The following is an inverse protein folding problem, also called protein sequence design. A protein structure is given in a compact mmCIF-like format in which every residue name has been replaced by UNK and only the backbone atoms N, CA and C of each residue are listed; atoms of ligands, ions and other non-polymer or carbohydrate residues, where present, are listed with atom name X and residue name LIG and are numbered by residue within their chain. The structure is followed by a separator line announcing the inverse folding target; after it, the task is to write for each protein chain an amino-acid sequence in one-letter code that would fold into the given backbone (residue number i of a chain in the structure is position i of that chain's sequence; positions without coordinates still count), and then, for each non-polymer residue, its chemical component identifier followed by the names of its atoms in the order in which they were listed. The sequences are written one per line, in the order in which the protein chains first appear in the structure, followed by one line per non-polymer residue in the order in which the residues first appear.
data_IF_428430412391
#
_entry.id   IF_428430412391
#
_cell.length_a   1.000
_cell.length_b   1.000
_cell.length_c   1.000
_cell.angle_alpha   90.00
_cell.angle_beta   90.00
_cell.angle_gamma   90.00
#
_symmetry.space_group_name_H-M   'P 1'
#
loop_
_entity.id
_entity.type
_entity.pdbx_description
1 polymer ?
#
# COMPACT_ATOMS: atom_id res chain seq x y z
N UNK A 1 15.63 7.81 -15.72
CA UNK A 1 14.35 8.06 -15.36
C UNK A 1 13.83 6.23 -14.61
N UNK A 2 13.07 6.44 -13.31
CA UNK A 2 12.93 5.32 -12.52
C UNK A 2 11.35 4.68 -13.17
N UNK A 3 11.46 3.28 -12.82
CA UNK A 3 10.25 2.48 -13.09
C UNK A 3 9.52 2.61 -11.83
N UNK A 4 8.27 3.20 -11.50
CA UNK A 4 7.41 2.30 -10.48
C UNK A 4 6.08 1.65 -10.27
N UNK A 5 5.80 0.93 -9.93
CA UNK A 5 5.05 0.21 -10.03
C UNK A 5 4.32 0.27 -8.28
N UNK A 6 2.70 0.55 -9.14
CA UNK A 6 2.02 0.80 -7.72
C UNK A 6 0.66 -0.12 -7.91
N UNK A 7 0.17 -0.92 -6.58
CA UNK A 7 -0.82 -1.68 -6.14
C UNK A 7 -2.10 -0.83 -6.17
N UNK A 8 -3.09 -1.40 -6.63
CA UNK A 8 -4.22 -0.58 -6.09
C UNK A 8 -4.19 0.70 -6.01
N UNK A 9 -3.42 1.58 -7.47
CA UNK A 9 -3.75 2.66 -8.32
C UNK A 9 -4.39 3.93 -8.29
N UNK A 10 -6.20 2.96 -8.78
CA UNK A 10 -6.84 3.92 -9.34
C UNK A 10 -7.49 4.57 -8.54
N UNK A 11 -7.81 4.40 -6.84
CA UNK A 11 -7.93 5.46 -6.33
C UNK A 11 -7.44 5.66 -5.17
N UNK A 12 -7.87 6.59 -4.17
CA UNK A 12 -7.00 6.73 -2.51
C UNK A 12 -5.63 7.14 -2.90
N UNK A 13 -4.93 6.44 -1.89
CA UNK A 13 -3.63 6.75 -1.52
C UNK A 13 -2.60 6.60 -2.73
N UNK A 14 -3.45 4.95 -3.32
CA UNK A 14 -2.83 4.11 -4.62
C UNK A 14 -2.23 5.47 -5.48
N UNK A 15 -3.74 6.21 -5.88
CA UNK A 15 -3.86 7.51 -6.78
C UNK A 15 -3.51 8.48 -6.92
N UNK A 16 -3.56 9.11 -5.69
CA UNK A 16 -2.30 10.44 -5.04
C UNK A 16 -0.78 9.80 -5.06
N UNK A 17 -0.40 8.32 -4.86
CA UNK A 17 1.40 7.91 -5.04
C UNK A 17 1.50 8.28 -6.66
N UNK A 18 0.24 7.86 -7.42
CA UNK A 18 0.67 7.70 -8.98
C UNK A 18 0.41 8.72 -9.44
N UNK A 19 -0.21 10.04 -9.16
CA UNK A 19 0.12 11.36 -9.64
C UNK A 19 1.60 11.96 -8.99
N UNK A 20 2.13 11.37 -7.66
CA UNK A 20 3.07 12.29 -7.20
C UNK A 20 4.68 11.57 -7.94
N UNK A 21 3.98 10.61 -8.03
CA UNK A 21 5.72 9.78 -9.08
C UNK A 21 5.75 10.18 -10.60
N UNK A 22 4.61 10.37 -10.75
CA UNK A 22 4.38 10.68 -12.29
C UNK A 22 4.81 12.05 -12.66
N UNK A 23 4.38 13.32 -11.52
CA UNK A 23 4.83 14.50 -11.62
C UNK A 23 6.12 14.88 -11.15
N UNK A 24 6.99 13.55 -10.84
CA UNK A 24 8.15 13.76 -10.71
C UNK A 24 8.65 13.12 -11.64
N UNK A 25 8.33 13.26 -12.69
CA UNK A 25 8.77 12.17 -14.07
C UNK A 25 9.58 11.03 -14.04
N UNK A 26 8.77 10.16 -12.70
CA UNK A 26 8.87 8.69 -13.00
C UNK A 26 8.03 7.36 -14.16
N UNK A 27 8.35 6.83 -14.62
CA UNK A 27 7.59 5.80 -15.78
C UNK A 27 7.00 4.95 -14.82
N UNK A 28 5.47 5.12 -14.53
CA UNK A 28 4.45 4.98 -13.58
C UNK A 28 3.48 3.63 -14.12
N UNK A 29 3.49 2.49 -13.51
CA UNK A 29 2.77 1.79 -13.93
C UNK A 29 1.93 1.12 -12.33
N UNK A 30 0.13 0.98 -12.82
CA UNK A 30 -0.32 0.92 -11.32
C UNK A 30 -1.08 -0.60 -12.13
N UNK A 31 -1.57 -1.20 -10.86
CA UNK A 31 -2.61 -2.36 -11.24
C UNK A 31 -3.34 -2.13 -10.71
N UNK A 32 -4.95 -2.33 -10.62
CA UNK A 32 -6.43 -2.13 -10.28
C UNK A 32 -7.21 -3.42 -10.10
N UNK A 33 -8.10 -3.83 -9.93
CA UNK A 33 -9.16 -4.72 -9.76
C UNK A 33 -10.01 -4.63 -10.64
N UNK A 34 -11.14 -3.82 -10.08
CA UNK A 34 -12.25 -3.89 -11.10
C UNK A 34 -12.65 -2.34 -11.16
N UNK A 35 -12.35 -1.09 -10.86
CA UNK A 35 -12.23 -0.28 -11.03
C UNK A 35 -11.82 0.22 -12.58
N UNK A 36 -12.26 0.08 -13.66
CA UNK A 36 -11.86 0.78 -15.01
C UNK A 36 -11.95 1.80 -15.45
N UNK A 37 -13.08 2.54 -14.70
CA UNK A 37 -13.09 3.99 -14.95
C UNK A 37 -12.24 5.12 -14.22
N UNK A 38 -12.35 4.77 -12.78
CA UNK A 38 -11.07 5.47 -12.20
C UNK A 38 -9.94 5.40 -12.56
N UNK A 39 -9.66 3.95 -13.48
CA UNK A 39 -8.05 3.81 -13.67
C UNK A 39 -7.89 4.36 -14.87
N UNK A 40 -8.59 4.30 -16.03
CA UNK A 40 -8.68 4.98 -17.09
C UNK A 40 -8.75 6.51 -16.72
N UNK A 41 -9.22 7.45 -15.73
CA UNK A 41 -9.18 8.95 -15.24
C UNK A 41 -7.93 8.88 -14.96
N UNK A 42 -7.45 7.81 -14.15
CA UNK A 42 -5.68 8.79 -13.48
C UNK A 42 -4.74 8.15 -14.51
N UNK A 43 -4.69 7.45 -15.85
CA UNK A 43 -4.01 6.89 -16.63
C UNK A 43 -4.03 7.89 -17.32
N UNK A 44 -5.23 8.38 -17.82
CA UNK A 44 -5.20 9.83 -18.78
C UNK A 44 -4.42 11.15 -18.13
N UNK A 45 -4.89 11.59 -16.70
CA UNK A 45 -4.13 12.30 -16.12
C UNK A 45 -3.08 12.25 -16.01
N UNK A 46 -2.14 11.69 -15.68
CA UNK A 46 -0.76 11.34 -15.89
C UNK A 46 -0.38 10.71 -16.82
N UNK A 47 -0.58 10.08 -17.26
CA UNK A 47 0.28 9.13 -18.49
C UNK A 47 0.92 7.81 -17.96
N UNK A 48 0.65 7.53 -16.66
CA UNK A 48 0.58 6.37 -16.15
C UNK A 48 -0.08 5.41 -17.00
N UNK A 49 0.43 4.20 -16.74
CA UNK A 49 0.44 3.00 -17.69
C UNK A 49 -0.65 2.16 -16.69
N UNK A 50 -2.23 1.49 -16.88
CA UNK A 50 -3.07 1.23 -16.13
C UNK A 50 -3.04 -0.84 -16.49
N UNK A 51 -2.97 -1.61 -15.80
CA UNK A 51 -3.09 -2.42 -15.96
C UNK A 51 -4.25 -3.02 -14.79
N UNK A 52 -5.26 -4.20 -15.69
CA UNK A 52 -5.93 -4.29 -14.60
C UNK A 52 -5.52 -6.17 -13.81
N UNK A 53 -5.59 -6.33 -12.81
CA UNK A 53 -4.48 -7.21 -12.25
C UNK A 53 -5.35 -7.50 -11.00
N UNK A 54 -6.03 -8.24 -10.19
CA UNK A 54 -5.68 -8.73 -8.98
C UNK A 54 -4.71 -9.61 -8.00
N UNK A 55 -4.31 -8.83 -7.13
CA UNK A 55 -3.14 -9.09 -6.40
C UNK A 55 -3.20 -10.19 -5.69
N UNK A 56 -4.32 -10.91 -5.26
CA UNK A 56 -4.29 -12.30 -4.88
C UNK A 56 -4.32 -13.31 -6.01
N UNK A 57 -4.40 -12.93 -7.59
CA UNK A 57 -4.14 -13.75 -8.44
C UNK A 57 -2.33 -14.04 -9.04
N UNK A 58 -1.69 -14.83 -8.51
CA UNK A 58 -0.09 -14.97 -8.61
C UNK A 58 0.28 -14.68 -9.97
N UNK A 59 -0.53 -16.15 -11.16
CA UNK A 59 -0.38 -15.76 -12.17
C UNK A 59 -0.88 -14.67 -13.20
N UNK A 60 -1.92 -13.72 -12.56
CA UNK A 60 -2.21 -12.29 -12.91
C UNK A 60 -1.53 -11.23 -12.55
N UNK A 61 -0.54 -11.37 -11.22
CA UNK A 61 0.58 -10.32 -11.00
C UNK A 61 2.05 -10.91 -12.11
N UNK A 62 1.80 -12.27 -11.86
CA UNK A 62 3.55 -12.52 -12.87
C UNK A 62 3.15 -11.54 -14.43
N UNK A 63 2.36 -11.80 -15.14
CA UNK A 63 2.04 -11.43 -16.11
C UNK A 63 1.96 -10.22 -16.13
N UNK A 64 1.52 -9.21 -15.28
CA UNK A 64 1.85 -7.77 -14.96
C UNK A 64 2.68 -7.14 -15.38
N UNK A 65 3.65 -8.05 -14.37
CA UNK A 65 5.37 -7.69 -14.23
C UNK A 65 5.91 -8.31 -15.20
N UNK A 66 5.42 -8.79 -15.79
CA UNK A 66 6.47 -8.86 -17.65
C UNK A 66 5.89 -8.20 -18.37
N UNK A 67 4.58 -7.67 -18.27
CA UNK A 67 4.17 -5.99 -19.36
C UNK A 67 5.09 -5.13 -18.65
N UNK A 68 5.72 -4.84 -17.84
CA UNK A 68 6.04 -3.92 -17.15
C UNK A 68 7.47 -4.30 -17.33
N UNK A 69 8.19 -5.13 -17.22
CA UNK A 69 9.98 -5.37 -17.61
C UNK A 69 10.46 -5.22 -16.25
N UNK A 70 10.78 -3.94 -16.02
CA UNK A 70 11.53 -3.73 -14.83
C UNK A 70 11.45 -2.85 -14.11
N UNK A 71 11.26 -2.88 -12.75
CA UNK A 71 10.76 -1.93 -11.42
C UNK A 71 12.13 -1.50 -10.74
N UNK A 72 11.70 -0.20 -10.24
CA UNK A 72 13.18 0.36 -9.47
C UNK A 72 12.47 -0.03 -7.94
N UNK A 73 10.98 1.17 -8.22
CA UNK A 73 10.28 1.26 -6.49
C UNK A 73 8.70 0.16 -6.90
N UNK A 74 8.56 -0.51 -6.01
CA UNK A 74 7.35 -1.28 -6.39
C UNK A 74 6.46 -0.76 -4.75
N UNK A 75 5.28 -0.06 -4.75
CA UNK A 75 4.65 0.32 -3.53
C UNK A 75 3.23 -0.61 -3.87
N UNK A 76 3.20 -1.50 -2.71
CA UNK A 76 1.88 -2.27 -1.97
C UNK A 76 0.97 -1.44 -1.23
N UNK A 77 0.41 -0.81 -2.28
CA UNK A 77 -0.45 -0.18 -2.13
C UNK A 77 -2.35 -0.96 -1.81
N UNK A 78 -2.36 -1.70 -2.49
CA UNK A 78 -3.87 -2.59 -2.55
C UNK A 78 -4.06 -3.33 -1.23
N UNK A 79 -5.36 -3.00 -0.69
CA UNK A 79 -5.81 -3.35 0.15
C UNK A 79 -7.41 -3.63 0.35
N UNK A 80 -8.12 -4.56 0.86
CA UNK A 80 -9.28 -4.03 1.08
C UNK A 80 -9.49 -4.28 3.00
N UNK A 81 -10.69 -4.24 3.11
CA UNK A 81 -11.11 -3.71 4.65
C UNK A 81 -12.49 -4.53 5.16
N UNK A 82 -12.70 -4.93 6.35
CA UNK A 82 -13.59 -5.68 7.14
C UNK A 82 -14.18 -5.16 7.98
N UNK A 83 -15.55 -4.56 8.14
CA UNK A 83 -15.51 -4.25 9.99
C UNK A 83 -16.56 -4.76 10.13
N UNK A 84 -16.33 -5.48 11.42
CA UNK A 84 -17.30 -6.33 12.14
C UNK A 84 -16.04 -7.18 13.67
N UNK A 85 -17.27 -7.31 14.50
CA UNK A 85 -17.00 -8.61 15.47
C UNK A 85 -16.30 -9.65 15.00
N UNK A 86 -14.91 -10.33 15.07
CA UNK A 86 -14.43 -11.14 14.96
C UNK A 86 -15.69 -12.58 15.25
N UNK A 87 -16.65 -12.31 15.86
CA UNK A 87 -17.51 -13.28 15.50
C UNK A 87 -18.64 -13.67 14.19
N UNK A 88 -18.31 -12.25 14.00
CA UNK A 88 -19.68 -12.26 12.44
C UNK A 88 -18.88 -12.53 11.34
N UNK A 89 -17.24 -12.56 11.38
CA UNK A 89 -16.61 -12.63 10.04
C UNK A 89 -16.96 -14.08 9.34
N UNK A 90 -16.88 -14.25 8.37
CA UNK A 90 -17.13 -16.15 7.35
C UNK A 90 -15.62 -15.99 7.46
N UNK A 91 -15.13 -17.13 7.37
CA UNK A 91 -13.77 -18.14 6.84
C UNK A 91 -13.79 -17.20 5.78
N UNK A 92 -14.76 -16.99 4.66
CA UNK A 92 -14.09 -17.21 3.61
C UNK A 92 -14.12 -15.28 3.24
N UNK A 93 -14.44 -14.36 3.93
CA UNK A 93 -14.15 -13.17 4.18
C UNK A 93 -12.70 -12.69 4.57
N UNK A 94 -12.30 -13.55 5.58
CA UNK A 94 -11.00 -13.63 6.27
C UNK A 94 -9.70 -14.81 5.34
N UNK A 95 -10.30 -15.18 4.45
CA UNK A 95 -9.56 -15.18 3.61
C UNK A 95 -9.37 -14.41 2.43
N UNK A 96 -10.14 -13.51 2.04
CA UNK A 96 -9.99 -12.62 0.92
C UNK A 96 -9.43 -11.49 1.54
N UNK A 97 -9.59 -11.43 2.93
CA UNK A 97 -8.47 -10.42 3.39
C UNK A 97 -7.10 -10.75 3.49
N UNK A 98 -6.76 -11.81 4.09
CA UNK A 98 -5.09 -12.85 3.52
C UNK A 98 -5.10 -12.22 1.95
N UNK A 99 -5.86 -12.78 1.29
CA UNK A 99 -5.70 -12.92 -0.39
C UNK A 99 -5.08 -11.81 -0.58
N UNK A 100 -5.71 -10.84 -0.49
CA UNK A 100 -5.46 -9.27 -0.75
C UNK A 100 -4.17 -8.69 -0.04
N UNK A 101 -4.30 -8.39 1.26
CA UNK A 101 -3.76 -7.35 2.38
C UNK A 101 -2.36 -8.46 2.46
N UNK A 102 -2.04 -9.69 2.00
CA UNK A 102 -0.71 -10.46 2.80
C UNK A 102 -0.57 -11.64 1.46
N UNK A 103 -0.92 -11.94 0.85
CA UNK A 103 -0.56 -13.12 -0.37
C UNK A 103 -0.21 -11.94 -1.52
N UNK A 104 -1.30 -10.90 -2.02
CA UNK A 104 -0.76 -9.81 -2.61
C UNK A 104 0.13 -8.92 -2.95
N UNK A 105 0.67 -9.03 -1.77
CA UNK A 105 2.25 -8.26 -1.59
C UNK A 105 3.10 -9.36 -1.56
N UNK A 106 2.98 -10.75 -1.19
CA UNK A 106 4.13 -11.73 -1.31
C UNK A 106 4.33 -11.72 -3.12
N UNK A 107 3.25 -11.76 -3.53
CA UNK A 107 3.20 -12.61 -5.18
C UNK A 107 3.66 -10.82 -5.90
N UNK A 108 3.64 -9.81 -5.50
CA UNK A 108 3.83 -8.38 -6.26
C UNK A 108 5.92 -8.77 -5.68
N UNK A 109 6.11 -8.88 -4.34
CA UNK A 109 7.39 -8.53 -4.18
C UNK A 109 8.06 -9.88 -4.83
N UNK A 110 7.64 -11.45 -5.00
CA UNK A 110 8.17 -12.23 -5.68
C UNK A 110 8.80 -11.92 -7.29
N UNK A 111 7.54 -11.16 -7.91
CA UNK A 111 7.55 -11.05 -9.45
C UNK A 111 8.49 -9.75 -9.67
N UNK A 112 8.99 -8.84 -8.81
CA UNK A 112 9.94 -7.96 -9.11
C UNK A 112 11.43 -7.90 -8.61
N UNK A 113 11.19 -9.24 -7.73
CA UNK A 113 12.54 -9.53 -7.19
C UNK A 113 13.70 -10.09 -7.69
N UNK A 114 13.25 -11.03 -9.29
CA UNK A 114 14.48 -11.35 -9.90
C UNK A 114 15.42 -10.22 -10.62
N UNK A 115 14.33 -9.21 -10.85
CA UNK A 115 14.99 -7.95 -11.39
C UNK A 115 16.08 -7.36 -10.82
N UNK A 116 15.42 -6.70 -9.39
CA UNK A 116 16.08 -5.93 -8.40
C UNK A 116 17.20 -6.88 -7.49
N UNK A 117 17.14 -8.10 -7.77
CA UNK A 117 18.81 -8.34 -7.10
C UNK A 117 19.87 -8.39 -8.31
N UNK A 118 18.92 -8.94 -9.76
CA UNK A 118 20.23 -8.92 -10.91
C UNK A 118 20.61 -7.37 -10.71
N UNK A 119 20.05 -6.35 -10.46
CA UNK A 119 20.70 -4.84 -10.48
C UNK A 119 21.19 -4.51 -8.93
N UNK A 120 20.91 -5.37 -8.07
CA UNK A 120 21.27 -5.21 -6.88
C UNK A 120 20.99 -3.74 -6.81
N UNK A 121 19.71 -3.30 -6.51
CA UNK A 121 19.38 -2.04 -6.41
C UNK A 121 17.69 -2.18 -6.27
N UNK A 122 16.93 -1.54 -5.11
CA UNK A 122 15.73 -1.27 -5.46
C UNK A 122 15.07 -0.61 -4.24
N UNK A 123 13.43 -0.39 -4.14
CA UNK A 123 13.18 0.13 -2.78
C UNK A 123 11.92 -0.76 -3.33
N UNK A 124 10.93 -1.34 -1.90
CA UNK A 124 9.95 -1.04 -1.55
C UNK A 124 9.17 -0.45 -0.52
N UNK A 125 7.66 -0.21 -0.80
CA UNK A 125 7.30 0.54 0.37
C UNK A 125 5.90 -0.34 0.17
N UNK A 126 5.34 -0.82 1.64
CA UNK A 126 4.22 -1.34 1.62
C UNK A 126 3.53 -0.44 2.32
N UNK A 127 1.87 -0.37 2.24
CA UNK A 127 1.06 0.41 2.85
C UNK A 127 0.71 -0.34 4.14
N UNK A 128 0.84 -0.65 5.11
CA UNK A 128 0.26 -1.10 6.41
C UNK A 128 -1.10 -0.22 7.05
N UNK A 129 -0.91 0.12 8.24
CA UNK A 129 -1.92 0.53 8.64
C UNK A 129 -1.20 0.98 10.13
N UNK A 130 -1.90 2.06 11.01
CA UNK A 130 -2.05 2.32 12.93
C UNK A 130 -2.90 1.05 13.45
N UNK A 131 -3.84 0.73 12.69
CA UNK A 131 -4.31 -0.88 13.19
C UNK A 131 -3.69 -1.85 13.23
N UNK A 132 -2.82 -2.08 12.38
CA UNK A 132 -1.45 -3.08 12.16
C UNK A 132 -0.23 -2.84 13.33
N UNK A 133 -0.39 -1.83 13.90
CA UNK A 133 0.86 -1.43 14.95
C UNK A 133 0.13 -1.64 16.34
N UNK A 134 -1.36 -1.26 17.04
CA UNK A 134 -1.84 -1.36 17.97
C UNK A 134 -3.14 -1.81 17.69
N UNK A 135 -4.06 -2.67 16.74
CA UNK A 135 -5.13 -3.51 16.61
C UNK A 135 -6.01 -2.41 16.83
N UNK A 136 -7.20 -3.08 16.52
CA UNK A 136 -8.56 -2.12 16.74
C UNK A 136 -10.12 -2.96 16.57
N UNK A 137 -10.93 -2.59 17.33
CA UNK A 137 -11.87 -3.65 17.87
C UNK A 137 -12.99 -3.77 16.54
N UNK A 138 -13.45 -4.60 16.45
CA UNK A 138 -14.38 -4.12 15.15
C UNK A 138 -13.89 -4.60 13.74
N UNK A 139 -12.38 -4.40 13.81
CA UNK A 139 -11.28 -4.76 12.66
C UNK A 139 -10.35 -5.88 13.10
N UNK A 140 -10.26 -6.95 14.26
CA UNK A 140 -9.54 -7.89 13.95
C UNK A 140 -8.89 -8.51 13.03
N UNK A 141 -9.36 -9.04 11.83
CA UNK A 141 -8.99 -10.09 10.77
C UNK A 141 -7.80 -8.85 9.84
N UNK A 142 -8.81 -7.38 9.94
CA UNK A 142 -7.75 -6.19 9.32
C UNK A 142 -6.68 -6.20 10.11
N UNK A 143 -6.81 -5.45 11.33
CA UNK A 143 -5.44 -5.28 12.16
C UNK A 143 -4.17 -6.69 11.79
N UNK A 144 -4.99 -7.69 11.86
CA UNK A 144 -4.22 -9.13 11.56
C UNK A 144 -3.25 -9.09 10.50
N UNK A 145 -3.81 -8.95 9.48
CA UNK A 145 -3.22 -8.33 8.35
C UNK A 145 -2.20 -7.31 7.92
N UNK A 146 -2.39 -6.51 8.80
CA UNK A 146 -1.81 -4.96 8.38
C UNK A 146 -0.36 -5.40 9.50
N UNK A 147 -0.60 -6.00 10.38
CA UNK A 147 0.38 -6.50 11.33
C UNK A 147 1.07 -7.34 10.37
N UNK A 148 0.63 -8.19 10.20
CA UNK A 148 1.31 -9.38 8.77
C UNK A 148 2.71 -8.37 8.11
N UNK A 149 1.95 -7.60 7.52
CA UNK A 149 2.61 -6.21 6.32
C UNK A 149 4.02 -6.12 7.30
N UNK A 150 3.83 -5.45 8.72
CA UNK A 150 4.89 -4.97 9.62
C UNK A 150 5.74 -5.69 9.52
N UNK A 151 5.83 -7.28 9.99
CA UNK A 151 6.27 -8.11 9.74
C UNK A 151 7.33 -8.66 9.00
N UNK A 152 6.36 -8.48 7.54
CA UNK A 152 7.15 -8.83 6.37
C UNK A 152 8.25 -8.07 6.04
N UNK A 153 7.73 -6.69 6.57
CA UNK A 153 8.65 -5.41 6.06
C UNK A 153 9.91 -5.57 6.44
N UNK A 154 9.93 -5.53 7.85
CA UNK A 154 11.24 -6.17 9.02
C UNK A 154 11.70 -7.22 8.16
N UNK A 155 11.39 -8.37 8.15
CA UNK A 155 12.20 -9.60 7.25
C UNK A 155 12.80 -9.34 6.27
N UNK A 156 11.86 -9.04 5.25
CA UNK A 156 12.43 -8.97 4.07
C UNK A 156 13.55 -7.67 3.99
N UNK A 157 13.57 -6.63 4.67
CA UNK A 157 14.67 -6.01 4.78
C UNK A 157 15.65 -6.16 5.50
N UNK A 158 15.74 -6.94 6.55
CA UNK A 158 16.97 -8.06 6.95
C UNK A 158 17.43 -8.93 5.62
N UNK A 159 16.50 -9.13 4.83
CA UNK A 159 17.23 -10.97 4.10
C UNK A 159 17.66 -9.49 2.79
N UNK A 160 16.73 -8.53 2.40
CA UNK A 160 17.66 -8.17 0.71
C UNK A 160 18.47 -6.44 0.65
N UNK A 161 18.50 -6.03 2.17
CA UNK A 161 19.07 -5.17 2.50
C UNK A 161 21.24 -5.06 2.13
N UNK A 162 21.71 -6.62 2.49
CA UNK A 162 22.73 -6.62 1.80
C UNK A 162 22.64 -7.30 -0.26
N UNK A 163 21.65 -7.12 -0.64
CA UNK A 163 21.63 -7.13 -2.35
C UNK A 163 21.51 -5.72 -2.63
N UNK A 164 21.32 -4.38 -1.91
CA UNK A 164 20.83 -2.97 -2.11
C UNK A 164 19.58 -2.85 -2.23
N UNK A 165 18.62 -3.70 -2.04
CA UNK A 165 17.12 -3.73 -1.88
C UNK A 165 16.49 -2.96 -0.89
N UNK A 166 16.37 -2.11 -0.57
CA UNK A 166 15.18 -1.45 0.59
C UNK A 166 14.18 -1.94 1.12
N UNK A 167 13.60 -2.01 2.18
CA UNK A 167 12.16 -2.10 2.29
C UNK A 167 11.36 -1.57 3.64
N UNK A 168 10.67 -1.18 3.58
CA UNK A 168 9.88 -0.02 4.28
C UNK A 168 8.22 -0.20 4.32
N UNK A 169 7.80 0.49 5.29
CA UNK A 169 6.24 0.36 5.41
C UNK A 169 5.60 1.97 6.11
N UNK A 170 4.75 2.55 5.66
CA UNK A 170 3.87 3.46 5.76
C UNK A 170 2.54 2.80 6.57
N UNK A 171 2.55 3.75 7.91
CA UNK A 171 1.23 3.54 8.45
C UNK A 171 -0.10 4.34 8.75
N UNK A 172 -0.42 4.28 7.89
CA UNK A 172 -1.46 6.03 7.90
C UNK A 172 -2.13 5.17 8.85
N UNK A 173 -3.24 6.63 9.40
CA UNK A 173 -3.89 6.74 10.12
C UNK A 173 -5.02 6.78 9.16
N UNK A 174 -6.74 7.40 9.82
CA UNK A 174 -7.39 7.67 9.23
C UNK A 174 -7.54 8.82 7.84
N UNK A 175 -7.42 8.11 6.56
CA UNK A 175 -7.25 9.15 5.59
C UNK A 175 -8.62 9.03 5.11
N UNK A 176 -8.88 10.01 4.51
CA UNK A 176 -9.98 10.45 3.50
C UNK A 176 -10.13 10.16 2.46
N UNK A 177 -10.46 8.65 1.99
CA UNK A 177 -10.77 8.04 0.97
C UNK A 177 -12.30 6.93 0.89
N UNK A 178 -12.21 6.72 -0.18
CA UNK A 178 -13.74 6.04 -0.43
C UNK A 178 -13.96 4.74 0.86
N UNK A 179 -12.64 4.25 0.97
CA UNK A 179 -12.68 3.36 1.87
C UNK A 179 -13.40 4.01 3.50
N UNK A 180 -13.26 4.81 3.85
CA UNK A 180 -14.53 5.49 4.67
C UNK A 180 -15.40 5.72 4.24
N UNK A 181 -15.61 5.88 2.83
CA UNK A 181 -17.22 6.42 2.84
C UNK A 181 -18.34 5.81 3.19
N UNK A 182 -18.60 4.41 3.73
CA UNK A 182 -19.15 3.78 4.52
C UNK A 182 -19.76 4.00 6.04
N UNK A 183 -18.51 4.76 6.42
CA UNK A 183 -18.37 5.26 7.68
C UNK A 183 -19.38 6.72 8.25
N UNK A 184 -20.10 6.30 9.34
CA UNK A 184 -20.56 7.76 10.00
C UNK A 184 -19.93 9.01 9.94
N UNK A 185 -20.97 9.70 9.91
CA UNK A 185 -20.35 11.27 10.01
C UNK A 185 -19.67 11.79 11.15
N UNK A 186 -20.84 11.31 11.97
CA UNK A 186 -20.05 10.95 13.82
C UNK A 186 -19.06 10.34 14.32
N UNK A 187 -18.87 8.92 13.52
CA UNK A 187 -17.62 8.35 14.03
C UNK A 187 -16.59 8.84 13.17
N UNK A 188 -16.62 9.83 11.79
CA UNK A 188 -15.44 10.52 11.32
C UNK A 188 -15.15 11.52 12.19
N UNK A 189 -16.12 12.54 12.70
CA UNK A 189 -15.77 13.31 13.32
C UNK A 189 -15.24 13.22 14.73
N UNK A 190 -15.56 11.86 15.57
CA UNK A 190 -14.86 11.28 16.83
C UNK A 190 -13.56 11.27 16.29
N UNK A 191 -13.18 10.41 15.22
CA UNK A 191 -11.92 10.13 14.70
C UNK A 191 -10.79 10.86 14.67
N UNK A 192 -11.64 12.32 13.79
CA UNK A 192 -11.12 14.11 14.03
C UNK A 192 -10.29 14.12 15.05
N UNK A 193 -11.76 14.20 16.08
CA UNK A 193 -11.51 14.71 17.56
C UNK A 193 -10.30 14.28 18.18
N UNK A 194 -9.85 12.72 17.70
CA UNK A 194 -9.00 11.74 18.79
C UNK A 194 -7.99 11.88 18.00
N UNK A 195 -7.74 12.56 16.75
CA UNK A 195 -6.37 12.89 16.00
C UNK A 195 -5.96 14.12 16.93
N UNK A 196 -4.53 14.08 17.55
CA UNK A 196 -3.89 15.29 17.69
C UNK A 196 -3.41 16.47 17.19
N UNK A 197 -3.60 16.46 16.11
CA UNK A 197 -3.18 17.38 14.76
C UNK A 197 -4.78 17.66 14.61
N UNK A 198 -6.04 17.67 15.04
CA UNK A 198 -7.31 17.82 14.76
C UNK A 198 -7.70 17.66 13.52
N UNK A 199 -6.64 16.78 12.69
CA UNK A 199 -7.61 16.95 10.86
C UNK A 199 -7.22 15.52 10.71
N UNK A 200 -7.81 15.10 9.89
CA UNK A 200 -7.69 13.55 9.03
C UNK A 200 -7.11 13.96 8.28
N UNK A 201 -6.19 12.77 8.09
CA UNK A 201 -5.24 12.71 6.97
C UNK A 201 -5.79 12.71 5.48
N UNK A 202 -5.06 13.11 4.38
CA UNK A 202 -5.39 13.39 2.90
C UNK A 202 -4.85 11.92 2.09
N UNK A 203 -4.62 11.11 0.81
CA UNK A 203 -4.57 10.19 0.26
C UNK A 203 -2.70 10.99 -0.20
N UNK A 204 -2.78 12.40 -0.03
CA UNK A 204 -1.28 12.82 -0.65
C UNK A 204 -0.26 12.99 0.63
N UNK A 205 -0.89 13.23 1.85
CA UNK A 205 -0.40 12.35 2.96
C UNK A 205 0.92 11.69 2.83
N UNK A 206 -0.22 10.80 3.00
CA UNK A 206 0.18 8.85 3.04
C UNK A 206 1.15 9.05 1.69
N UNK A 207 1.53 9.48 0.18
CA UNK A 207 1.71 9.50 -0.83
C UNK A 207 3.33 10.28 -0.65
N UNK A 208 2.93 11.64 0.22
CA UNK A 208 4.52 11.88 0.34
C UNK A 208 5.00 11.13 1.42
N UNK A 209 5.10 10.73 1.91
CA UNK A 209 5.53 9.56 3.04
C UNK A 209 6.13 8.16 2.03
N UNK A 210 5.18 7.41 1.45
CA UNK A 210 5.46 6.39 0.44
C UNK A 210 6.92 6.93 -0.65
N UNK A 211 7.11 8.21 -0.89
CA UNK A 211 7.61 8.76 -1.83
C UNK A 211 8.82 9.26 -1.23
N UNK A 212 8.83 9.85 0.22
CA UNK A 212 9.97 9.95 0.93
C UNK A 212 10.84 8.84 1.41
N UNK A 213 10.29 8.02 1.51
CA UNK A 213 10.49 6.05 1.71
C UNK A 213 10.95 5.09 0.39
N UNK A 214 10.47 5.83 -0.14
CA UNK A 214 11.06 5.21 -1.63
C UNK A 214 12.38 5.81 -2.04
N UNK A 215 12.44 6.66 -1.86
CA UNK A 215 14.12 7.98 -1.92
C UNK A 215 14.92 7.69 -1.25
N UNK A 216 14.85 7.54 0.14
CA UNK A 216 15.74 7.69 1.13
C UNK A 216 16.73 6.84 0.91
N UNK A 217 17.63 6.82 0.89
CA UNK A 217 18.92 5.80 0.44
C UNK A 217 19.79 4.63 2.05
N UNK A 218 19.49 5.67 3.15
CA UNK A 218 19.87 4.97 4.73
C UNK A 218 18.82 4.80 4.98
N UNK A 219 17.23 4.08 4.84
CA UNK A 219 16.49 3.76 5.44
C UNK A 219 15.50 2.43 5.39
N UNK A 220 16.07 1.92 5.85
CA UNK A 220 15.37 0.28 5.59
C UNK A 220 14.66 -0.35 6.79
N UNK A 221 13.31 -0.97 6.73
CA UNK A 221 13.04 -1.78 8.08
C UNK A 221 12.58 -1.10 8.89
N UNK A 222 11.90 0.00 8.44
CA UNK A 222 11.37 1.33 9.37
C UNK A 222 9.49 1.37 8.96
N UNK A 223 8.90 1.92 9.61
CA UNK A 223 7.38 1.82 9.95
C UNK A 223 7.38 3.51 9.75
N UNK A 224 6.78 3.66 8.62
CA UNK A 224 6.40 5.27 9.16
C UNK A 224 5.08 5.92 9.39
N UNK A 225 4.57 6.19 10.77
CA UNK A 225 3.25 6.60 10.94
C UNK A 225 3.05 8.22 10.65
N UNK A 226 1.81 7.95 9.62
CA UNK A 226 1.49 9.11 9.36
C UNK A 226 -0.16 9.17 8.82
N UNK A 227 -0.07 9.44 10.59
CA UNK A 227 -1.68 9.04 11.67
C UNK A 227 -2.19 10.18 12.42
N UNK A 228 -1.35 11.55 12.16
CA UNK A 228 -1.40 12.83 12.86
C UNK A 228 -1.22 12.74 14.35
N UNK A 229 -0.43 11.68 14.84
CA UNK A 229 -0.16 11.36 16.29
C UNK A 229 -1.63 10.83 16.86
N UNK A 230 -2.42 9.84 16.11
CA UNK A 230 -3.52 9.43 16.43
C UNK A 230 -2.56 7.91 17.21
N UNK A 231 -1.96 7.40 17.10
CA UNK A 231 -0.81 6.05 17.60
C UNK A 231 0.63 6.76 17.86
N UNK A 232 1.34 6.28 18.72
CA UNK A 232 2.52 7.09 18.41
C UNK A 232 3.00 5.48 19.64
N UNK A 233 3.88 5.17 18.75
CA UNK A 233 4.70 3.66 19.12
C UNK A 233 6.17 4.05 19.09
#
# INVERSE_FOLDING_TARGET
MKTVVITGGSRGIGAAAVRLFAGRGARVWFLYEKNHEAARAVARETGAQALCCDVADEAAVQRAFDAVGSADILVNNAGVCHYGLISQITPAEWRRLFAVNVDGIYNCVRAVLPQMLQKQSGAIVNVSSMWGQVGASCEAAYSTTKGAVLALTKALAQELGPSGIRVNAVAPGVIRTDMCASVAPEVMEGLRQQTPTGTLGTPEDAAQAIAYLADAPFVTGQVLAVNGGFVIT
#
